data_IF_367956114640
#
_entry.id   IF_367956114640
#
_cell.length_a   1.000
_cell.length_b   1.000
_cell.length_c   1.000
_cell.angle_alpha   90.00
_cell.angle_beta   90.00
_cell.angle_gamma   90.00
#
_symmetry.space_group_name_H-M   'P 1'
#
loop_
_entity.id
_entity.type
_entity.pdbx_description
1 polymer ?
#
# COMPACT_ATOMS: atom_id res chain seq x y z
N UNK A 1 -22.08 -2.28 -15.96
CA UNK A 1 -21.68 -1.61 -16.54
C UNK A 1 -20.32 -1.46 -16.77
N UNK A 2 -19.38 -0.57 -17.52
CA UNK A 2 -18.18 -0.63 -17.88
C UNK A 2 -16.91 -1.33 -16.79
N UNK A 3 -16.90 -1.04 -15.72
CA UNK A 3 -16.46 -1.31 -14.59
C UNK A 3 -16.19 -3.20 -14.39
N UNK A 4 -17.89 -3.82 -14.36
CA UNK A 4 -17.96 -5.36 -14.11
C UNK A 4 -17.63 -5.66 -15.79
N UNK A 5 -17.78 -5.09 -16.60
CA UNK A 5 -17.38 -5.80 -18.04
C UNK A 5 -15.95 -5.79 -18.04
N UNK A 6 -15.26 -4.70 -17.60
CA UNK A 6 -13.49 -4.83 -17.60
C UNK A 6 -12.90 -5.87 -16.88
N UNK A 7 -13.60 -6.11 -15.45
CA UNK A 7 -13.06 -6.59 -14.45
C UNK A 7 -13.32 -8.26 -14.95
N UNK A 8 -14.52 -8.57 -15.94
CA UNK A 8 -14.88 -9.65 -15.57
C UNK A 8 -14.10 -10.44 -16.88
N UNK A 9 -13.55 -9.33 -17.90
CA UNK A 9 -12.77 -9.79 -19.04
C UNK A 9 -11.02 -9.53 -18.90
N UNK A 10 -10.53 -8.93 -18.24
CA UNK A 10 -9.09 -8.41 -17.87
C UNK A 10 -8.62 -8.90 -16.15
N UNK A 11 -9.36 -9.57 -15.26
CA UNK A 11 -9.12 -9.47 -14.42
C UNK A 11 -7.71 -11.13 -13.96
N UNK A 12 -7.57 -11.55 -15.14
CA UNK A 12 -6.63 -12.27 -15.30
C UNK A 12 -4.98 -11.68 -16.02
N UNK A 13 -5.31 -10.32 -16.60
CA UNK A 13 -4.31 -9.16 -16.83
C UNK A 13 -3.68 -9.06 -15.90
N UNK A 14 -4.29 -8.23 -14.46
CA UNK A 14 -4.14 -7.82 -13.72
C UNK A 14 -3.44 -8.88 -12.95
N UNK A 15 -3.83 -10.04 -12.86
CA UNK A 15 -3.07 -11.18 -11.78
C UNK A 15 -1.51 -11.50 -12.65
N UNK A 16 -1.73 -11.64 -13.93
CA UNK A 16 -0.30 -11.97 -14.55
C UNK A 16 0.52 -11.30 -14.74
N UNK A 17 0.01 -9.32 -14.32
CA UNK A 17 0.92 -8.71 -14.77
C UNK A 17 1.89 -8.84 -13.05
N UNK A 18 1.00 -8.78 -12.42
CA UNK A 18 1.53 -8.69 -10.86
C UNK A 18 2.60 -9.97 -10.93
N UNK A 19 1.94 -11.55 -11.02
CA UNK A 19 3.03 -12.31 -10.95
C UNK A 19 4.30 -12.05 -12.08
N UNK A 20 4.61 -11.89 -12.88
CA UNK A 20 5.31 -11.24 -13.94
C UNK A 20 6.12 -10.51 -13.32
N UNK A 21 6.11 -9.40 -13.01
CA UNK A 21 6.86 -8.60 -12.21
C UNK A 21 7.33 -8.70 -10.84
N UNK A 22 6.50 -9.76 -9.81
CA UNK A 22 7.65 -10.88 -8.66
C UNK A 22 8.38 -11.45 -9.42
N UNK A 23 8.45 -12.51 -10.54
CA UNK A 23 8.89 -13.38 -11.03
C UNK A 23 10.34 -12.64 -11.84
N UNK A 24 9.89 -11.24 -12.85
CA UNK A 24 11.16 -10.58 -13.02
C UNK A 24 11.84 -9.59 -11.80
N UNK A 25 11.51 -9.43 -10.98
CA UNK A 25 12.06 -8.71 -9.22
C UNK A 25 12.58 -9.74 -9.09
N UNK A 26 12.41 -11.02 -8.80
CA UNK A 26 12.91 -12.41 -8.27
C UNK A 26 14.45 -12.74 -9.33
N UNK A 27 14.31 -12.72 -9.98
CA UNK A 27 15.27 -13.06 -11.57
C UNK A 27 15.84 -11.86 -11.07
N UNK A 28 16.13 -10.85 -11.12
CA UNK A 28 17.23 -9.83 -10.91
C UNK A 28 17.61 -9.77 -9.98
N UNK A 29 17.35 -10.50 -8.69
CA UNK A 29 18.18 -10.99 -7.41
C UNK A 29 19.13 -11.61 -8.22
N UNK A 30 18.87 -12.47 -8.93
CA UNK A 30 19.98 -13.72 -8.89
C UNK A 30 20.24 -13.44 -10.61
N UNK A 31 20.32 -13.31 -11.32
CA UNK A 31 20.74 -12.78 -12.27
C UNK A 31 22.02 -11.84 -12.58
N UNK A 32 23.17 -11.80 -13.28
CA UNK A 32 24.53 -11.00 -13.29
C UNK A 32 23.76 -9.69 -13.56
N UNK A 33 22.95 -9.50 -14.35
CA UNK A 33 22.23 -7.87 -14.22
C UNK A 33 21.83 -6.90 -13.35
N UNK A 34 21.35 -7.68 -12.12
CA UNK A 34 21.75 -6.99 -10.87
C UNK A 34 22.90 -6.43 -10.14
N UNK A 35 24.11 -6.78 -10.94
CA UNK A 35 25.50 -5.55 -10.27
C UNK A 35 25.16 -4.94 -11.51
N UNK A 36 24.57 -4.49 -12.16
CA UNK A 36 24.37 -3.21 -12.73
C UNK A 36 24.15 -1.64 -12.05
N UNK A 37 24.20 -1.19 -12.00
CA UNK A 37 24.60 0.11 -10.80
C UNK A 37 23.72 1.32 -11.78
N UNK A 38 22.33 2.05 -10.87
CA UNK A 38 21.90 2.96 -11.55
C UNK A 38 22.72 4.11 -11.53
N UNK A 39 22.53 5.09 -12.47
CA UNK A 39 23.95 5.97 -13.03
C UNK A 39 25.55 5.48 -13.31
N UNK A 40 25.44 4.69 -13.24
CA UNK A 40 26.66 3.70 -14.05
C UNK A 40 28.15 3.19 -13.25
N UNK A 41 28.83 3.08 -13.46
CA UNK A 41 30.42 2.33 -12.29
C UNK A 41 30.86 2.80 -11.84
N UNK A 42 30.45 4.87 -12.00
CA UNK A 42 31.18 5.06 -10.70
C UNK A 42 30.19 5.89 -10.01
N UNK A 43 28.74 5.65 -9.99
CA UNK A 43 27.40 6.71 -9.71
C UNK A 43 28.27 6.15 -8.33
N UNK A 44 27.68 6.92 -7.00
CA UNK A 44 27.68 6.86 -5.57
C UNK A 44 25.99 6.95 -5.17
N UNK A 45 25.19 5.99 -4.15
CA UNK A 45 24.44 6.62 -3.52
C UNK A 45 24.13 7.77 -3.30
N UNK A 46 23.29 8.71 -3.62
CA UNK A 46 23.42 10.25 -2.83
C UNK A 46 22.61 10.20 -1.32
N UNK A 47 22.23 8.84 -0.68
CA UNK A 47 21.86 8.50 0.59
C UNK A 47 22.43 7.68 1.57
N UNK A 48 22.32 8.08 2.49
CA UNK A 48 22.89 6.68 3.35
C UNK A 48 21.94 5.69 3.55
N UNK A 49 22.07 4.25 3.39
CA UNK A 49 21.30 3.23 3.34
C UNK A 49 19.94 3.39 4.81
N UNK A 50 20.07 3.68 5.53
CA UNK A 50 19.06 4.09 6.31
C UNK A 50 18.40 5.29 6.21
N UNK A 51 19.03 6.17 5.55
CA UNK A 51 17.90 7.13 4.88
C UNK A 51 17.13 6.69 3.69
N UNK A 52 17.96 6.01 2.72
CA UNK A 52 16.98 5.62 1.76
C UNK A 52 15.82 4.53 2.26
N UNK A 53 16.19 3.56 2.94
CA UNK A 53 15.20 2.94 3.98
C UNK A 53 14.27 3.71 4.37
N UNK A 54 14.27 4.88 5.26
CA UNK A 54 13.53 5.30 6.07
C UNK A 54 12.33 5.88 4.80
N UNK A 55 13.03 6.51 3.70
CA UNK A 55 12.15 7.15 2.15
C UNK A 55 11.47 5.82 1.93
N UNK A 56 12.07 4.80 1.54
CA UNK A 56 11.48 3.12 1.45
C UNK A 56 10.06 3.42 2.10
N UNK A 57 10.13 3.46 3.46
CA UNK A 57 9.18 3.32 4.61
C UNK A 57 8.08 3.81 3.91
N UNK A 58 8.81 5.33 4.18
CA UNK A 58 7.84 6.77 3.84
C UNK A 58 6.73 6.63 2.55
N UNK A 59 7.61 6.02 1.40
CA UNK A 59 6.58 5.54 0.45
C UNK A 59 5.71 4.78 0.67
N UNK A 60 5.61 3.46 1.70
CA UNK A 60 4.62 2.51 2.09
C UNK A 60 3.58 2.98 3.43
N UNK A 61 3.98 4.18 4.10
CA UNK A 61 3.15 4.57 5.05
C UNK A 61 1.91 5.76 4.20
N UNK A 62 1.02 4.96 4.13
CA UNK A 62 -0.13 5.85 3.79
C UNK A 62 -1.57 5.79 4.23
N UNK A 63 -2.55 6.64 3.80
CA UNK A 63 -3.93 6.55 4.08
C UNK A 63 -4.20 5.17 3.76
N UNK A 64 -3.87 4.13 3.43
CA UNK A 64 -4.26 2.92 2.40
C UNK A 64 -3.88 2.07 3.81
N UNK A 65 -2.78 1.88 4.53
CA UNK A 65 -2.60 1.26 5.54
C UNK A 65 -3.36 1.71 6.79
N UNK A 66 -3.50 2.91 6.94
CA UNK A 66 -4.65 2.97 8.23
C UNK A 66 -6.01 2.83 7.96
N UNK A 67 -6.14 2.55 6.63
CA UNK A 67 -7.78 2.71 6.68
C UNK A 67 -8.41 1.23 6.50
N UNK A 68 -6.69 0.38 6.05
CA UNK A 68 -8.02 -1.16 5.73
C UNK A 68 -6.90 -2.31 6.68
N UNK A 69 -5.92 -1.63 7.92
CA UNK A 69 -5.28 -2.47 9.10
C UNK A 69 -6.02 -3.34 9.65
N UNK A 70 -6.91 -2.82 10.01
CA UNK A 70 -7.99 -3.52 10.93
C UNK A 70 -9.57 -4.04 9.94
N UNK A 71 -9.85 -3.07 9.10
CA UNK A 71 -10.83 -3.96 7.97
C UNK A 71 -10.66 -4.61 7.41
N UNK A 72 -9.55 -4.99 6.75
CA UNK A 72 -9.20 -5.57 5.95
C UNK A 72 -9.54 -7.03 6.34
N UNK A 73 -8.48 -7.87 7.55
CA UNK A 73 -8.37 -9.03 7.99
C UNK A 73 -9.69 -9.30 8.48
N UNK A 74 -10.48 -8.48 9.69
CA UNK A 74 -11.90 -8.74 9.85
C UNK A 74 -12.48 -9.02 8.80
N UNK A 75 -12.92 -7.80 7.81
CA UNK A 75 -13.85 -8.13 6.87
C UNK A 75 -13.84 -9.97 6.14
N UNK A 76 -12.69 -10.21 6.07
CA UNK A 76 -12.26 -11.65 5.56
C UNK A 76 -12.83 -12.40 6.37
N UNK A 77 -12.59 -12.32 7.73
CA UNK A 77 -12.76 -13.18 8.52
C UNK A 77 -14.38 -13.30 9.00
N UNK A 78 -14.95 -12.46 8.65
CA UNK A 78 -16.23 -12.27 8.72
C UNK A 78 -17.39 -12.68 7.63
N UNK A 79 -16.69 -12.89 6.49
CA UNK A 79 -17.37 -12.45 5.24
C UNK A 79 -17.92 -12.06 4.67
N UNK A 80 -17.22 -10.27 5.02
CA UNK A 80 -17.96 -9.17 4.97
C UNK A 80 -18.41 -9.03 3.26
N UNK A 81 -17.29 -9.06 2.37
CA UNK A 81 -17.14 -8.74 0.87
C UNK A 81 -16.67 -10.25 0.65
N UNK A 82 -17.32 -11.36 0.55
CA UNK A 82 -16.33 -12.82 0.09
C UNK A 82 -15.25 -13.45 1.19
N UNK A 83 -14.61 -14.31 1.41
CA UNK A 83 -13.52 -14.90 2.08
C UNK A 83 -12.59 -15.47 0.85
N UNK A 84 -10.98 -15.11 1.29
CA UNK A 84 -10.23 -15.75 0.30
C UNK A 84 -10.00 -17.30 0.14
N UNK A 85 -10.10 -17.54 -1.12
CA UNK A 85 -10.36 -18.84 -1.61
C UNK A 85 -11.10 -19.92 -0.64
N UNK A 86 -12.33 -18.93 -0.54
CA UNK A 86 -13.53 -19.98 -0.25
C UNK A 86 -13.26 -20.20 0.99
N UNK A 87 -12.27 -20.27 2.19
CA UNK A 87 -11.88 -19.74 3.41
C UNK A 87 -13.26 -19.82 4.35
N UNK A 88 -13.39 -20.71 5.10
CA UNK A 88 -14.70 -21.09 5.69
C UNK A 88 -14.54 -19.25 7.12
N UNK A 89 -15.53 -18.73 6.98
CA UNK A 89 -15.42 -17.64 8.03
C UNK A 89 -15.39 -17.81 9.43
N UNK A 90 -15.00 -16.98 10.22
CA UNK A 90 -15.32 -17.51 11.65
C UNK A 90 -14.82 -18.64 12.38
N UNK A 91 -13.58 -18.83 11.33
CA UNK A 91 -13.09 -20.46 11.92
C UNK A 91 -11.20 -19.86 12.03
N UNK A 92 -10.81 -20.70 12.62
CA UNK A 92 -8.96 -20.91 12.88
C UNK A 92 -8.40 -20.54 11.48
N UNK A 93 -8.77 -21.14 10.55
CA UNK A 93 -8.26 -21.24 9.05
C UNK A 93 -8.77 -20.41 8.53
N UNK A 94 -9.69 -19.54 8.46
CA UNK A 94 -10.78 -18.39 8.09
C UNK A 94 -9.43 -17.43 8.72
N UNK A 95 -9.07 -17.33 9.65
CA UNK A 95 -8.58 -16.09 10.50
C UNK A 95 -7.23 -16.14 9.78
N UNK A 96 -6.59 -17.54 9.98
CA UNK A 96 -5.19 -17.64 9.14
C UNK A 96 -5.26 -17.09 7.77
N UNK A 97 -6.25 -17.55 6.67
CA UNK A 97 -6.47 -17.36 5.41
C UNK A 97 -6.96 -15.59 5.20
N UNK A 98 -7.29 -14.95 6.16
CA UNK A 98 -7.47 -13.20 6.09
C UNK A 98 -6.54 -12.69 6.06
N UNK A 99 -5.47 -12.92 7.65
CA UNK A 99 -4.35 -12.30 7.74
C UNK A 99 -2.95 -12.88 6.23
N UNK A 100 -3.03 -14.22 5.95
CA UNK A 100 -2.58 -14.32 4.76
C UNK A 100 -2.51 -13.52 2.95
N UNK A 101 -4.21 -13.15 3.34
CA UNK A 101 -4.62 -12.30 2.00
C UNK A 101 -4.11 -10.51 2.37
N UNK A 102 -4.73 -10.48 3.64
CA UNK A 102 -4.28 -9.30 3.85
C UNK A 102 -2.49 -8.84 3.35
N UNK A 103 -1.43 -10.15 3.66
CA UNK A 103 -0.49 -9.70 3.28
C UNK A 103 0.01 -9.70 1.88
N UNK A 104 -0.77 -11.06 0.85
CA UNK A 104 -0.92 -11.01 -0.54
C UNK A 104 -1.32 -9.32 -0.92
N UNK A 105 -1.91 -8.84 -0.68
CA UNK A 105 -2.82 -7.23 -1.11
C UNK A 105 -1.70 -6.47 -1.05
N UNK A 106 -0.62 -6.52 0.13
CA UNK A 106 0.05 -5.59 0.68
C UNK A 106 1.27 -5.63 0.67
N UNK A 107 2.13 -7.21 0.39
CA UNK A 107 3.69 -7.49 0.40
C UNK A 107 4.11 -7.07 -0.90
N UNK A 108 4.38 -8.41 -1.40
CA UNK A 108 5.84 -8.56 -2.52
C UNK A 108 4.90 -8.31 -3.69
N UNK A 109 3.96 -8.49 -4.16
CA UNK A 109 3.58 -8.29 -5.33
C UNK A 109 3.00 -6.34 -5.73
N UNK A 110 2.33 -5.85 -4.81
CA UNK A 110 2.25 -4.29 -5.22
C UNK A 110 3.66 -3.51 -5.27
N UNK A 111 4.49 -4.09 -4.22
CA UNK A 111 6.39 -3.45 -4.27
C UNK A 111 7.09 -4.11 -5.52
N UNK A 112 6.33 -5.37 -6.04
CA UNK A 112 7.25 -5.51 -7.27
C UNK A 112 6.24 -4.39 -8.61
N UNK A 113 5.17 -4.61 -8.62
CA UNK A 113 4.60 -3.55 -9.46
C UNK A 113 5.16 -2.25 -9.44
N UNK A 114 5.75 -1.52 -8.28
CA UNK A 114 6.10 0.06 -8.03
C UNK A 114 7.84 -0.26 -8.57
N UNK A 115 8.30 -1.37 -7.62
CA UNK A 115 9.99 -2.01 -8.27
C UNK A 115 9.87 -1.54 -9.78
N UNK A 116 9.03 -2.61 -10.22
CA UNK A 116 9.14 -2.35 -11.78
C UNK A 116 9.37 -1.04 -12.49
N UNK A 117 8.50 -0.47 -12.30
CA UNK A 117 7.95 1.09 -12.83
C UNK A 117 9.40 1.60 -12.57
N UNK A 118 9.98 2.04 -10.81
CA UNK A 118 10.63 2.81 -10.20
C UNK A 118 12.38 2.34 -10.91
N UNK A 119 12.27 1.02 -11.43
CA UNK A 119 13.55 0.60 -12.19
C UNK A 119 13.72 0.88 -13.61
N UNK A 120 12.34 0.90 -14.33
CA UNK A 120 12.43 1.39 -15.52
C UNK A 120 12.76 3.05 -15.68
N UNK A 121 12.09 3.64 -14.89
CA UNK A 121 12.75 5.12 -15.00
C UNK A 121 13.69 5.33 -14.35
N UNK A 122 14.42 4.73 -13.25
CA UNK A 122 16.07 5.06 -12.83
C UNK A 122 16.78 4.47 -14.01
N UNK A 123 16.69 3.51 -14.44
CA UNK A 123 17.24 3.06 -15.55
C UNK A 123 17.37 3.85 -16.88
N UNK A 124 16.45 3.92 -17.39
CA UNK A 124 16.41 4.63 -18.64
C UNK A 124 17.07 6.38 -18.20
N UNK A 125 16.45 7.05 -17.00
CA UNK A 125 16.94 8.25 -17.00
C UNK A 125 19.01 8.20 -16.64
N UNK A 126 19.04 7.38 -15.63
CA UNK A 126 20.29 7.64 -14.90
C UNK A 126 21.47 6.77 -16.17
N UNK A 127 21.30 5.64 -16.43
CA UNK A 127 22.13 4.63 -17.26
C UNK A 127 21.83 5.35 -18.66
N UNK A 128 20.38 5.74 -19.16
CA UNK A 128 20.29 5.93 -20.80
C UNK A 128 19.90 7.58 -21.32
N UNK A 129 20.31 8.48 -20.26
CA UNK A 129 20.17 10.15 -20.03
C UNK A 129 19.00 10.56 -20.55
N UNK A 130 17.88 9.71 -20.62
CA UNK A 130 16.57 9.93 -21.09
C UNK A 130 15.58 10.81 -20.07
N UNK A 131 14.76 11.72 -20.05
CA UNK A 131 13.55 12.44 -18.82
C UNK A 131 13.21 11.09 -17.71
N UNK A 132 12.95 12.10 -16.55
CA UNK A 132 12.38 10.91 -15.49
C UNK A 132 10.55 10.93 -15.73
N UNK A 133 10.46 10.32 -17.19
CA UNK A 133 9.12 10.44 -17.40
C UNK A 133 8.20 9.23 -17.70
N UNK A 134 7.56 8.74 -17.53
CA UNK A 134 6.73 7.21 -18.06
C UNK A 134 6.92 6.91 -19.63
N UNK A 135 6.68 7.65 -20.11
CA UNK A 135 7.11 7.26 -21.70
C UNK A 135 8.23 7.19 -22.03
N UNK A 136 9.38 7.35 -21.55
CA UNK A 136 11.18 6.73 -21.40
C UNK A 136 11.54 6.01 -21.38
N UNK A 137 10.64 4.73 -20.51
CA UNK A 137 10.28 3.82 -20.19
C UNK A 137 10.42 2.63 -21.77
N UNK A 138 9.19 3.91 -22.82
CA UNK A 138 9.00 3.08 -23.62
C UNK A 138 10.03 3.02 -25.05
N UNK A 139 10.98 3.63 -24.55
CA UNK A 139 12.02 4.51 -26.03
C UNK A 139 12.73 3.23 -26.57
N UNK A 140 12.78 1.76 -26.27
CA UNK A 140 13.61 1.02 -26.64
C UNK A 140 12.35 -0.32 -27.61
N UNK A 141 11.18 0.29 -27.53
CA UNK A 141 9.97 -0.44 -28.10
C UNK A 141 9.67 0.31 -29.24
N UNK A 142 9.75 2.10 -29.33
CA UNK A 142 9.18 2.52 -30.41
C UNK A 142 9.99 4.23 -30.74
N UNK A 143 11.48 3.47 -30.06
CA UNK A 143 11.99 4.47 -30.71
C UNK A 143 11.72 6.20 -30.76
N UNK A 144 12.33 7.00 -31.51
CA UNK A 144 12.09 8.19 -31.46
C UNK A 144 10.29 8.88 -31.46
N UNK A 145 9.39 7.54 -31.95
CA UNK A 145 8.42 7.86 -31.43
C UNK A 145 7.71 8.36 -30.19
N UNK A 146 8.92 7.79 -28.76
CA UNK A 146 8.53 8.38 -27.60
C UNK A 146 8.12 9.61 -27.70
N UNK A 147 9.17 10.64 -28.29
CA UNK A 147 9.20 11.88 -28.30
C UNK A 147 7.72 12.35 -28.97
N UNK A 148 7.22 12.11 -30.13
CA UNK A 148 6.10 12.16 -30.55
C UNK A 148 4.56 12.05 -29.57
N UNK A 149 3.26 12.18 -30.69
CA UNK A 149 2.09 11.59 -30.16
C UNK A 149 1.92 10.02 -29.07
N UNK A 150 2.62 9.45 -29.59
CA UNK A 150 2.79 8.13 -28.83
C UNK A 150 3.12 8.26 -27.90
N UNK A 151 4.03 9.25 -27.18
CA UNK A 151 4.44 9.65 -25.39
C UNK A 151 3.52 10.19 -24.99
N UNK A 152 3.15 11.09 -26.24
CA UNK A 152 1.85 11.97 -25.43
C UNK A 152 0.85 11.14 -25.06
N UNK A 153 0.62 9.64 -25.53
CA UNK A 153 -0.86 9.07 -25.21
C UNK A 153 0.04 8.75 -23.51
N UNK A 154 1.22 8.00 -24.24
CA UNK A 154 1.45 7.29 -22.65
C UNK A 154 1.71 8.20 -21.48
N UNK A 155 2.20 9.51 -21.28
CA UNK A 155 2.05 10.19 -19.97
C UNK A 155 0.58 10.95 -19.78
N UNK A 156 -0.24 11.03 -20.68
CA UNK A 156 -1.43 11.26 -20.14
C UNK A 156 -2.07 10.33 -19.69
N UNK A 157 -1.96 8.90 -20.03
CA UNK A 157 -2.70 7.91 -19.15
C UNK A 157 -2.08 7.81 -18.00
N UNK A 158 -0.89 7.96 -17.73
CA UNK A 158 0.16 7.69 -16.88
C UNK A 158 -0.79 8.91 -15.53
N UNK A 159 -0.44 10.61 -16.37
CA UNK A 159 -1.03 11.11 -15.18
C UNK A 159 -2.77 11.19 -14.98
N UNK A 160 -3.34 10.74 -15.82
CA UNK A 160 -4.98 10.04 -15.15
C UNK A 160 -4.85 9.16 -14.72
N UNK A 161 -4.20 7.78 -14.67
CA UNK A 161 -4.18 7.10 -13.16
C UNK A 161 -3.46 7.49 -12.01
N UNK A 162 -2.53 7.92 -11.77
CA UNK A 162 -2.13 8.79 -10.51
C UNK A 162 -3.49 9.96 -10.02
N UNK A 163 -3.97 10.72 -10.76
CA UNK A 163 -5.10 11.33 -10.64
C UNK A 163 -6.03 10.40 -10.16
N UNK A 164 -6.83 9.40 -10.37
CA UNK A 164 -7.64 8.32 -9.91
C UNK A 164 -6.89 7.65 -8.38
N UNK A 165 -6.10 7.39 -8.74
CA UNK A 165 -5.28 6.66 -7.82
C UNK A 165 -5.15 7.66 -6.46
N UNK A 166 -4.99 8.83 -6.48
CA UNK A 166 -4.68 9.75 -5.59
C UNK A 166 -6.21 10.05 -4.88
N UNK A 167 -7.35 10.37 -6.12
CA UNK A 167 -8.37 10.50 -5.66
C UNK A 167 -9.28 9.75 -4.92
N UNK A 168 -9.03 8.16 -5.37
CA UNK A 168 -9.50 7.07 -4.57
C UNK A 168 -8.65 7.48 -2.74
N UNK A 169 -7.49 7.49 -3.03
CA UNK A 169 -6.30 7.65 -1.53
C UNK A 169 -7.01 8.71 -0.54
N UNK A 170 -7.40 10.11 -1.10
CA UNK A 170 -8.09 11.01 -0.34
C UNK A 170 -9.39 10.84 0.13
N UNK A 171 -10.37 10.18 -0.73
CA UNK A 171 -11.46 9.27 -0.50
C UNK A 171 -11.63 8.37 0.45
N UNK A 172 -10.24 7.68 0.74
CA UNK A 172 -10.45 6.98 2.23
C UNK A 172 -10.36 7.81 2.97
N UNK A 173 -8.87 8.70 2.89
CA UNK A 173 -9.07 9.53 4.38
C UNK A 173 -9.50 10.35 4.81
N UNK A 174 -10.72 11.05 3.81
CA UNK A 174 -11.89 11.84 4.20
C UNK A 174 -12.51 11.17 5.22
N UNK A 175 -13.02 9.95 4.16
CA UNK A 175 -13.94 9.26 4.81
C UNK A 175 -13.22 8.44 6.89
N UNK A 176 -12.25 8.50 6.44
CA UNK A 176 -11.79 7.55 7.71
C UNK A 176 -11.77 8.99 8.67
N UNK A 177 -11.03 9.65 8.53
CA UNK A 177 -11.02 11.20 9.55
C UNK A 177 -12.38 11.79 9.67
N UNK A 178 -13.59 11.86 8.89
CA UNK A 178 -15.04 12.27 9.06
C UNK A 178 -15.36 11.40 9.93
N UNK A 179 -15.09 9.83 9.69
CA UNK A 179 -15.12 8.75 10.81
C UNK A 179 -15.15 9.09 12.00
N UNK A 180 -13.98 9.16 11.88
CA UNK A 180 -12.78 9.64 13.73
C UNK A 180 -13.65 10.92 14.59
N UNK A 181 -13.53 11.75 13.49
CA UNK A 181 -14.59 13.11 13.96
C UNK A 181 -15.81 12.77 14.73
N UNK A 182 -16.72 12.22 14.00
CA UNK A 182 -17.94 11.50 14.58
C UNK A 182 -18.15 10.98 15.98
N UNK A 183 -16.78 9.86 15.47
CA UNK A 183 -16.86 9.22 16.80
C UNK A 183 -15.95 9.86 17.77
N UNK A 184 -15.40 10.59 17.97
CA UNK A 184 -15.06 11.29 19.27
C UNK A 184 -15.38 12.74 20.04
N UNK A 185 -15.77 13.17 18.41
CA UNK A 185 -16.88 14.67 18.74
C UNK A 185 -18.05 14.81 18.08
N UNK A 186 -18.74 13.69 18.27
CA UNK A 186 -19.91 14.09 17.30
C UNK A 186 -20.64 15.23 15.94
N UNK A 187 -19.37 15.41 15.48
CA UNK A 187 -19.06 15.88 13.86
C UNK A 187 -19.95 15.07 13.17
N UNK A 188 -21.02 15.86 12.26
CA UNK A 188 -21.95 14.92 11.49
C UNK A 188 -21.05 14.29 10.25
N UNK A 189 -20.83 12.87 10.42
CA UNK A 189 -20.03 12.36 9.23
C UNK A 189 -21.19 12.48 7.54
N UNK A 190 -20.75 13.79 7.33
CA UNK A 190 -21.68 13.74 5.94
C UNK A 190 -20.13 14.01 4.73
N UNK A 191 -20.73 14.24 3.33
CA UNK A 191 -20.53 14.42 2.30
C UNK A 191 -19.50 15.82 2.34
N UNK A 192 -20.55 16.60 3.14
CA UNK A 192 -20.24 18.12 3.00
C UNK A 192 -18.41 17.81 4.21
N UNK A 193 -18.81 17.73 5.35
CA UNK A 193 -17.35 17.10 6.01
C UNK A 193 -16.38 16.81 5.36
N UNK A 194 -16.34 15.64 4.73
CA UNK A 194 -15.15 15.32 3.74
C UNK A 194 -15.07 16.04 2.90
N UNK A 195 -15.67 16.93 1.69
CA UNK A 195 -15.15 18.08 1.41
C UNK A 195 -13.86 18.36 2.12
N UNK A 196 -14.69 19.35 3.25
CA UNK A 196 -14.32 20.09 4.24
C UNK A 196 -12.51 19.38 4.70
N UNK A 197 -12.78 18.36 5.02
CA UNK A 197 -11.45 17.30 5.05
C UNK A 197 -10.46 17.35 3.92
N UNK A 198 -10.87 17.21 2.82
CA UNK A 198 -10.12 17.21 1.71
C UNK A 198 -9.53 18.86 1.82
N UNK A 199 -10.89 20.12 1.41
CA UNK A 199 -9.89 21.15 1.17
C UNK A 199 -9.07 21.47 1.80
N UNK A 200 -9.12 20.89 3.62
CA UNK A 200 -8.01 21.22 4.22
C UNK A 200 -6.66 20.78 4.37
N UNK A 201 -6.60 19.53 4.13
CA UNK A 201 -5.45 18.50 4.23
C UNK A 201 -4.68 18.79 2.51
N UNK A 202 -5.54 19.17 1.50
CA UNK A 202 -5.09 19.45 0.29
C UNK A 202 -4.38 20.72 0.44
N UNK A 203 -5.06 22.13 1.20
CA UNK A 203 -4.80 23.35 1.35
C UNK A 203 -2.84 23.27 2.23
N UNK A 204 -2.71 22.06 3.26
CA UNK A 204 -1.85 21.96 4.17
C UNK A 204 -0.28 20.94 3.24
N UNK A 205 -1.27 20.39 2.48
CA UNK A 205 -0.27 19.84 1.37
C UNK A 205 0.57 20.91 0.19
N UNK A 206 -0.49 22.06 -0.24
CA UNK A 206 0.02 22.71 -0.90
C UNK A 206 0.66 23.80 -0.58
N UNK A 207 0.52 23.96 1.11
CA UNK A 207 1.76 25.22 1.69
C UNK A 207 2.61 24.57 2.06
N UNK A 208 3.10 23.00 2.27
CA UNK A 208 4.31 22.52 2.13
C UNK A 208 4.85 22.26 0.98
N UNK A 209 4.30 22.29 -0.02
CA UNK A 209 5.25 21.93 -1.59
C UNK A 209 5.48 23.28 -1.30
N UNK A 210 4.57 24.45 -1.65
CA UNK A 210 5.12 25.56 -1.56
C UNK A 210 6.47 25.99 -0.44
N UNK A 211 6.37 25.69 0.44
CA UNK A 211 7.84 25.51 1.19
C UNK A 211 9.05 25.12 1.02
N UNK A 212 9.31 24.51 -0.42
CA UNK A 212 10.01 23.37 -1.01
C UNK A 212 10.20 22.10 -0.65
N UNK A 213 11.11 21.53 -0.97
CA UNK A 213 11.33 19.91 -0.25
C UNK A 213 12.20 20.15 0.91
N UNK A 214 12.76 20.70 1.28
CA UNK A 214 13.67 20.64 2.48
C UNK A 214 12.49 21.38 3.57
N UNK A 215 12.35 22.27 3.67
CA UNK A 215 11.30 22.97 4.41
C UNK A 215 10.03 22.74 4.74
N UNK A 216 9.75 22.21 3.78
CA UNK A 216 7.93 21.65 4.08
C UNK A 216 7.99 20.31 3.76
N UNK A 217 7.93 19.63 2.99
CA UNK A 217 8.01 17.93 2.54
C UNK A 217 8.28 16.95 3.11
N UNK A 218 9.52 17.53 3.84
CA UNK A 218 10.29 16.50 4.39
C UNK A 218 10.09 16.72 6.15
N UNK A 219 9.81 17.95 6.46
CA UNK A 219 9.35 18.11 7.95
C UNK A 219 7.77 17.69 8.18
N UNK A 220 6.86 17.86 6.65
CA UNK A 220 5.86 16.91 7.50
C UNK A 220 5.55 15.53 7.56
N UNK A 221 6.36 15.06 6.40
CA UNK A 221 6.85 13.68 6.22
C UNK A 221 7.66 13.36 7.88
N UNK A 222 8.23 13.83 8.33
CA UNK A 222 8.96 13.26 9.56
C UNK A 222 7.96 13.25 10.22
N UNK A 223 7.20 14.26 10.55
CA UNK A 223 6.39 14.41 11.51
C UNK A 223 5.21 13.13 11.54
N UNK A 224 4.84 12.98 10.39
CA UNK A 224 3.57 11.67 9.91
C UNK A 224 4.57 10.75 10.46
N UNK A 225 5.75 10.33 9.92
CA UNK A 225 6.26 8.76 10.60
C UNK A 225 6.40 8.78 11.84
N UNK A 226 7.20 10.31 12.35
CA UNK A 226 7.46 9.74 13.94
C UNK A 226 5.37 9.60 14.67
N UNK A 227 4.41 10.04 14.15
CA UNK A 227 3.02 9.84 14.89
C UNK A 227 2.67 8.46 14.43
N UNK A 228 3.12 7.92 13.60
CA UNK A 228 3.24 6.42 12.97
C UNK A 228 3.71 5.65 14.10
N UNK A 229 5.11 5.91 13.97
CA UNK A 229 5.34 5.04 15.03
C UNK A 229 5.24 4.79 16.62
N UNK A 230 4.83 6.08 17.11
CA UNK A 230 4.27 6.03 18.27
C UNK A 230 3.26 5.74 18.52
N UNK A 231 2.02 6.22 17.27
CA UNK A 231 0.66 5.37 17.18
C UNK A 231 0.85 3.39 17.19
N UNK A 232 1.74 3.26 16.57
CA UNK A 232 2.37 1.61 16.21
C UNK A 232 2.55 1.17 17.82
N UNK A 233 3.66 1.70 18.22
CA UNK A 233 4.23 1.16 19.64
C UNK A 233 3.64 1.47 20.69
N UNK A 234 2.37 2.34 20.49
CA UNK A 234 1.23 2.45 22.42
C UNK A 234 0.22 0.98 21.46
N UNK A 235 0.34 0.84 20.47
CA UNK A 235 -0.78 -0.35 20.27
C UNK A 235 -0.25 -1.56 20.26
N UNK A 236 1.23 -2.02 20.50
CA UNK A 236 2.26 -2.98 19.95
C UNK A 236 2.23 -3.04 21.92
N UNK A 237 2.39 -2.12 22.63
CA UNK A 237 2.74 -2.20 23.91
C UNK A 237 1.45 -2.37 24.91
N UNK A 238 0.66 -1.55 24.79
CA UNK A 238 -1.02 -1.74 25.58
C UNK A 238 -2.09 -2.97 24.97
N UNK A 239 -1.68 -2.76 23.68
CA UNK A 239 -2.98 -3.75 23.15
C UNK A 239 -1.68 -5.30 23.17
N UNK A 240 -2.79 -6.14 22.79
CA UNK A 240 -1.81 -7.73 23.33
C UNK A 240 -1.03 -7.65 22.66
N UNK A 241 0.03 -7.51 23.27
CA UNK A 241 1.57 -7.64 23.04
C UNK A 241 2.05 -8.92 22.44
N UNK A 242 1.49 -10.44 23.25
CA UNK A 242 1.35 -11.71 23.00
C UNK A 242 0.91 -12.11 21.46
N UNK A 243 -0.42 -11.73 21.50
CA UNK A 243 -0.85 -12.17 20.05
C UNK A 243 -0.24 -11.15 19.08
N UNK A 244 -0.01 -10.14 19.08
CA UNK A 244 1.04 -9.14 18.06
C UNK A 244 2.38 -10.15 17.68
N UNK A 245 2.74 -10.62 18.88
CA UNK A 245 4.36 -10.85 18.42
C UNK A 245 3.80 -12.23 17.89
N UNK A 246 3.04 -13.32 18.30
CA UNK A 246 2.84 -14.18 17.08
C UNK A 246 1.80 -14.18 16.10
N UNK A 247 1.41 -13.08 16.06
CA UNK A 247 0.53 -12.71 14.68
C UNK A 247 1.67 -12.31 13.55
N UNK A 248 2.59 -11.78 14.15
CA UNK A 248 4.04 -11.42 13.10
C UNK A 248 4.23 -12.44 12.63
N UNK A 249 4.19 -13.89 13.15
CA UNK A 249 5.19 -14.89 12.67
C UNK A 249 3.71 -15.66 11.80
N UNK A 250 3.09 -16.02 12.48
CA UNK A 250 1.42 -16.70 11.81
C UNK A 250 1.23 -15.84 10.66
N UNK A 251 1.45 -14.64 10.12
CA UNK A 251 0.68 -13.94 9.19
C UNK A 251 1.95 -14.19 8.12
N UNK A 252 3.11 -13.99 8.61
CA UNK A 252 4.31 -14.39 7.59
C UNK A 252 4.45 -15.90 7.16
N UNK A 253 3.61 -16.62 8.02
CA UNK A 253 3.83 -18.36 7.39
C UNK A 253 2.79 -18.38 6.75
N UNK A 254 1.56 -17.49 6.77
CA UNK A 254 -0.20 -18.07 6.38
C UNK A 254 0.30 -17.27 4.91
N UNK A 255 0.98 -15.78 4.95
CA UNK A 255 1.35 -15.44 3.38
C UNK A 255 2.11 -16.15 2.68
N UNK A 256 3.53 -17.24 3.14
CA UNK A 256 4.10 -17.81 2.03
C UNK A 256 3.42 -19.25 1.99
N UNK A 257 2.51 -19.73 2.71
CA UNK A 257 1.94 -20.97 2.42
C UNK A 257 0.52 -20.07 1.95
N UNK A 258 -0.04 -19.30 1.18
CA UNK A 258 -1.06 -18.66 0.27
C UNK A 258 -0.81 -18.23 -0.71
N UNK A 259 0.55 -17.92 -0.72
CA UNK A 259 1.01 -17.01 -1.91
C UNK A 259 0.83 -17.40 -3.09
N UNK A 260 0.98 -18.97 -3.43
CA UNK A 260 0.96 -19.28 -4.90
C UNK A 260 -0.21 -19.64 -4.96
N UNK A 261 -1.29 -20.12 -4.57
CA UNK A 261 -2.78 -20.00 -4.09
C UNK A 261 -3.70 -19.10 -4.84
N UNK A 262 -3.14 -18.20 -3.78
CA UNK A 262 -3.81 -17.04 -4.15
C UNK A 262 -3.01 -15.99 -5.42
N UNK A 263 -1.94 -16.01 -6.19
CA UNK A 263 -1.96 -15.79 -7.14
C UNK A 263 -2.21 -16.43 -8.55
N UNK A 264 -3.08 -17.92 -8.40
CA UNK A 264 -3.11 -18.38 -9.64
C UNK A 264 -4.87 -17.67 -9.65
N UNK A 265 -4.74 -17.54 -10.94
CA UNK A 265 -6.56 -16.56 -11.51
C UNK A 265 -7.39 -18.08 -12.40
N UNK A 266 -6.66 -19.20 -12.54
CA UNK A 266 -7.10 -19.64 -13.01
C UNK A 266 -8.14 -21.13 -12.30
N UNK A 267 -9.84 -21.14 -12.75
CA UNK A 267 -10.56 -21.44 -12.12
C UNK A 267 -10.57 -21.79 -10.54
N UNK A 268 -10.60 -20.06 -10.40
CA UNK A 268 -11.07 -19.46 -9.21
C UNK A 268 -12.71 -19.44 -8.65
N UNK A 269 -12.99 -19.98 -7.71
CA UNK A 269 -14.14 -20.09 -7.05
C UNK A 269 -14.65 -19.14 -6.37
N UNK A 270 -13.90 -18.68 -5.74
CA UNK A 270 -13.86 -17.09 -5.01
C UNK A 270 -14.27 -15.50 -5.83
N UNK A 271 -14.96 -15.90 -6.80
CA UNK A 271 -14.93 -14.59 -7.45
C UNK A 271 -15.54 -13.37 -7.03
N UNK A 272 -16.56 -13.20 -5.87
CA UNK A 272 -16.43 -12.57 -5.12
C UNK A 272 -15.43 -11.59 -4.26
N UNK A 273 -14.35 -12.69 -3.46
CA UNK A 273 -13.22 -12.07 -3.01
C UNK A 273 -12.16 -11.47 -4.11
N UNK A 274 -11.84 -11.85 -4.98
CA UNK A 274 -11.28 -12.26 -6.25
C UNK A 274 -11.50 -10.85 -6.66
N UNK A 275 -12.70 -10.50 -7.13
CA UNK A 275 -12.66 -9.47 -8.52
C UNK A 275 -13.25 -8.07 -7.04
N UNK A 276 -13.51 -8.14 -5.70
CA UNK A 276 -14.05 -7.36 -4.95
C UNK A 276 -12.67 -6.74 -4.67
N UNK A 277 -11.48 -7.67 -4.16
CA UNK A 277 -10.75 -7.61 -3.48
C UNK A 277 -9.29 -7.11 -4.44
N UNK A 278 -9.01 -8.44 -4.80
CA UNK A 278 -7.43 -8.75 -5.44
C UNK A 278 -7.52 -7.40 -6.86
N UNK A 279 -8.58 -8.20 -7.82
CA UNK A 279 -8.41 -7.35 -8.69
C UNK A 279 -8.33 -5.47 -8.40
N UNK A 280 -9.35 -4.78 -7.55
CA UNK A 280 -9.42 -3.68 -6.75
C UNK A 280 -8.22 -3.36 -6.24
N UNK A 281 -7.18 -4.08 -5.70
CA UNK A 281 -6.10 -3.63 -5.24
C UNK A 281 -4.92 -3.57 -6.35
N UNK A 282 -4.56 -4.54 -7.19
CA UNK A 282 -3.87 -4.85 -8.20
C UNK A 282 -3.95 -3.12 -8.83
N UNK A 283 -5.32 -2.82 -9.47
CA UNK A 283 -5.60 -1.68 -10.18
C UNK A 283 -5.47 -0.31 -9.72
N UNK A 284 -5.62 -0.17 -8.12
CA UNK A 284 -5.28 0.97 -6.98
C UNK A 284 -3.55 1.09 -7.25
N UNK A 285 -2.51 -0.44 -6.84
CA UNK A 285 -1.40 -0.31 -7.13
C UNK A 285 -0.82 0.17 -8.53
N UNK A 286 -1.37 -0.50 -9.42
CA UNK A 286 -0.76 0.09 -10.73
C UNK A 286 -0.79 1.69 -11.32
N UNK A 287 -2.18 2.11 -10.59
CA UNK A 287 -2.78 3.12 -10.62
C UNK A 287 -1.38 4.32 -9.90
N UNK A 288 -1.14 3.82 -8.80
CA UNK A 288 0.18 4.81 -8.26
C UNK A 288 1.62 4.58 -8.51
N UNK A 289 1.26 3.78 -9.45
CA UNK A 289 2.83 3.14 -9.83
C UNK A 289 3.74 4.04 -10.61
N UNK A 290 3.16 4.91 -11.24
CA UNK A 290 4.16 5.83 -12.56
C UNK A 290 4.17 7.30 -11.22
N UNK A 291 3.52 7.56 -9.73
CA UNK A 291 3.96 8.68 -8.72
C UNK A 291 5.33 8.01 -8.04
N UNK A 292 4.39 7.09 -7.42
CA UNK A 292 5.56 6.08 -6.24
C UNK A 292 6.68 5.78 -6.92
N UNK A 293 6.64 5.40 -8.51
CA UNK A 293 8.06 4.79 -9.03
C UNK A 293 9.16 5.63 -9.25
N UNK A 294 8.48 6.89 -9.82
CA UNK A 294 9.13 8.24 -9.94
C UNK A 294 10.04 9.09 -8.31
N UNK A 295 9.69 8.13 -7.43
CA UNK A 295 9.68 9.12 -6.24
C UNK A 295 10.53 7.93 -5.99
N UNK A 296 10.48 6.42 -6.11
CA UNK A 296 11.48 5.38 -6.03
C UNK A 296 12.64 5.80 -6.68
N UNK A 297 12.51 5.96 -8.40
CA UNK A 297 13.97 6.11 -9.10
C UNK A 297 14.33 7.24 -8.10
N UNK A 298 13.62 7.88 -8.09
CA UNK A 298 14.29 9.56 -7.89
C UNK A 298 15.51 9.29 -6.68
N UNK A 299 15.36 8.46 -5.49
CA UNK A 299 16.19 8.28 -4.32
C UNK A 299 16.88 7.10 -4.14
N UNK A 300 16.78 6.90 -5.28
CA UNK A 300 17.46 5.28 -5.30
C UNK A 300 19.05 5.25 -6.39
N UNK A 301 19.27 6.33 -7.08
CA UNK A 301 20.66 6.70 -7.46
C UNK A 301 21.76 5.97 -7.20
N UNK A 302 22.75 5.34 -7.76
CA UNK A 302 23.75 4.96 -7.40
C UNK A 302 23.90 3.46 -6.45
N UNK A 303 22.98 3.12 -6.89
CA UNK A 303 22.12 1.46 -6.17
C UNK A 303 22.70 0.76 -7.05
N UNK A 304 22.99 -0.73 -7.14
CA UNK A 304 22.76 -1.61 -8.12
C UNK A 304 21.53 -2.21 -7.83
N UNK A 305 21.32 -2.86 -8.79
CA UNK A 305 19.79 -3.06 -9.29
C UNK A 305 19.30 -3.94 -8.66
N UNK A 306 20.75 -4.74 -7.98
CA UNK A 306 19.86 -6.21 -6.70
C UNK A 306 19.96 -5.36 -5.80
N UNK A 307 20.64 -4.32 -5.47
CA UNK A 307 20.35 -3.86 -3.63
C UNK A 307 18.95 -2.67 -4.09
N UNK A 308 18.55 -2.53 -5.33
CA UNK A 308 17.42 -1.59 -5.65
C UNK A 308 16.38 -2.66 -5.27
N UNK A 309 16.04 -4.06 -5.86
CA UNK A 309 14.79 -5.05 -6.04
C UNK A 309 15.02 -5.41 -4.65
N UNK A 310 15.95 -5.51 -4.27
CA UNK A 310 16.21 -6.34 -2.64
C UNK A 310 15.19 -5.33 -1.67
N UNK A 311 15.90 -3.79 -1.49
CA UNK A 311 15.11 -3.33 -0.42
C UNK A 311 13.74 -2.83 -0.86
N UNK A 312 13.30 -2.49 -2.35
CA UNK A 312 12.06 -1.81 -2.83
C UNK A 312 11.13 -3.35 -2.14
N UNK A 313 11.49 -4.59 -2.18
CA UNK A 313 10.50 -5.82 -2.39
C UNK A 313 10.26 -6.29 -0.82
N UNK A 314 11.67 -6.16 -0.08
CA UNK A 314 11.57 -6.48 1.56
C UNK A 314 11.34 -4.80 2.44
N UNK A 315 11.92 -4.06 2.49
CA UNK A 315 11.62 -3.29 3.63
C UNK A 315 10.77 -2.76 4.03
N UNK A 316 9.63 -2.28 2.68
CA UNK A 316 8.04 -2.14 2.92
C UNK A 316 7.35 -3.50 2.91
N UNK A 317 7.28 -4.33 2.62
CA UNK A 317 6.76 -5.88 2.76
C UNK A 317 7.20 -6.13 4.49
N UNK A 318 8.30 -6.07 4.92
CA UNK A 318 8.31 -6.52 6.36
C UNK A 318 8.27 -5.37 7.66
N UNK A 319 8.17 -3.90 6.98
CA UNK A 319 7.33 -2.90 7.52
C UNK A 319 5.26 -3.23 7.53
N UNK A 320 5.02 -3.64 6.86
CA UNK A 320 3.68 -3.51 6.07
C UNK A 320 2.95 -4.80 7.47
N UNK A 321 3.93 -5.70 7.28
CA UNK A 321 4.20 -7.17 7.88
C UNK A 321 3.31 -6.73 9.27
N UNK A 322 4.51 -6.38 10.39
CA UNK A 322 4.73 -5.65 11.22
C UNK A 322 3.43 -4.80 11.80
N UNK A 323 3.05 -3.40 10.85
CA UNK A 323 1.59 -3.09 11.04
C UNK A 323 0.48 -4.01 11.18
N UNK A 324 0.23 -4.41 9.67
CA UNK A 324 -0.49 -5.52 9.76
C UNK A 324 -0.77 -6.46 11.08
N UNK A 325 0.35 -6.71 11.77
CA UNK A 325 -0.14 -7.83 12.74
C UNK A 325 -0.51 -6.83 14.04
N UNK A 326 0.10 -5.97 14.18
CA UNK A 326 -0.84 -5.31 15.61
C UNK A 326 -1.99 -4.37 14.89
N UNK A 327 -2.16 -4.04 14.26
CA UNK A 327 -3.34 -3.61 14.17
C UNK A 327 -4.22 -4.15 13.69
N UNK A 328 -4.30 -5.18 12.74
CA UNK A 328 -4.86 -6.30 12.16
C UNK A 328 -5.12 -7.10 12.54
N UNK A 329 -4.10 -7.66 13.83
CA UNK A 329 -3.98 -8.60 14.41
C UNK A 329 -4.54 -8.33 15.89
N UNK A 330 -4.47 -6.95 16.28
CA UNK A 330 -5.89 -6.46 17.50
C UNK A 330 -7.02 -7.01 16.90
N UNK A 331 -7.20 -6.41 16.06
CA UNK A 331 -8.72 -6.20 15.94
C UNK A 331 -9.48 -7.90 15.03
N UNK A 332 -8.55 -8.63 14.72
CA UNK A 332 -8.87 -9.82 14.25
C UNK A 332 -8.75 -10.69 15.65
N UNK A 333 -8.34 -10.62 16.71
CA UNK A 333 -8.18 -11.26 18.17
C UNK A 333 -9.90 -10.43 18.74
N UNK A 334 -9.80 -9.50 18.46
CA UNK A 334 -11.38 -8.68 18.99
C UNK A 334 -12.28 -9.66 18.53
N UNK A 335 -12.25 -9.72 17.19
CA UNK A 335 -13.75 -10.35 16.25
C UNK A 335 -13.60 -11.90 16.38
N UNK A 336 -11.96 -12.12 16.89
CA UNK A 336 -12.09 -13.56 17.13
C UNK A 336 -12.54 -14.02 18.48
N UNK A 337 -12.26 -13.07 19.42
CA UNK A 337 -12.84 -13.34 21.04
C UNK A 337 -14.46 -13.03 21.49
N UNK A 338 -15.04 -11.94 20.43
CA UNK A 338 -16.13 -11.65 20.49
C UNK A 338 -16.11 -10.05 21.79
N UNK A 339 -14.80 -9.95 20.92
CA UNK A 339 -15.57 -8.15 21.94
C UNK A 339 -15.63 -7.05 21.09
N UNK A 340 -16.66 -6.32 21.29
CA UNK A 340 -16.38 -4.81 20.67
C UNK A 340 -17.67 -5.29 19.28
N UNK A 341 -17.24 -4.52 18.63
CA UNK A 341 -18.37 -4.33 17.49
C UNK A 341 -17.96 -4.95 16.08
N UNK A 342 -16.76 -4.90 16.56
CA UNK A 342 -15.50 -5.97 15.46
C UNK A 342 -15.95 -7.33 15.39
N UNK A 343 -16.44 -7.61 16.54
CA UNK A 343 -16.94 -9.38 16.48
C UNK A 343 -18.40 -9.15 16.01
N UNK A 344 -19.23 -8.54 15.57
CA UNK A 344 -19.82 -8.56 14.24
C UNK A 344 -19.89 -8.48 12.99
N UNK A 345 -18.89 -8.76 12.79
CA UNK A 345 -18.82 -8.15 11.33
C UNK A 345 -17.91 -6.29 10.90
N UNK A 346 -17.76 -6.05 9.63
CA UNK A 346 -17.59 -4.88 9.36
C UNK A 346 -18.78 -4.02 9.12
N UNK A 347 -19.48 -3.46 10.16
CA UNK A 347 -20.50 -2.52 9.64
C UNK A 347 -20.47 -0.99 8.39
N UNK A 348 -18.89 -0.63 9.28
CA UNK A 348 -18.18 0.43 8.06
C UNK A 348 -16.75 0.93 8.44
N UNK A 349 -16.24 0.80 7.50
CA UNK A 349 -14.97 0.40 7.12
C UNK A 349 -13.96 1.08 7.57
N UNK A 350 -14.71 2.23 7.82
CA UNK A 350 -13.59 3.54 8.21
C UNK A 350 -13.87 3.91 9.63
N UNK A 351 -14.47 3.22 10.33
CA UNK A 351 -15.06 3.02 11.74
C UNK A 351 -14.10 2.00 12.13
N UNK A 352 -13.65 0.78 11.32
CA UNK A 352 -12.96 -0.22 11.91
C UNK A 352 -11.62 0.05 13.06
N UNK A 353 -10.79 0.35 12.68
CA UNK A 353 -9.24 1.62 13.37
C UNK A 353 -10.18 1.62 14.65
N UNK A 354 -11.04 2.46 14.78
CA UNK A 354 -11.37 3.47 15.98
C UNK A 354 -12.48 2.41 16.58
N UNK A 355 -12.87 1.37 16.27
CA UNK A 355 -13.40 0.40 16.99
C UNK A 355 -12.47 -0.14 17.92
N UNK A 356 -11.16 -0.75 17.07
CA UNK A 356 -10.19 -1.72 17.77
C UNK A 356 -9.64 -0.67 18.59
N UNK A 357 -9.15 0.62 18.30
CA UNK A 357 -8.57 1.21 19.37
C UNK A 357 -9.55 1.71 20.94
N UNK A 358 -10.83 1.88 20.65
CA UNK A 358 -11.81 1.66 21.35
C UNK A 358 -11.36 0.48 23.03
N UNK A 359 -10.78 -0.41 22.32
CA UNK A 359 -10.65 -1.72 23.68
C UNK A 359 -9.49 -1.21 24.02
N UNK A 360 -8.44 -0.07 23.96
CA UNK A 360 -7.44 0.20 24.43
C UNK A 360 -7.19 1.35 25.47
N UNK A 361 -6.32 1.46 26.13
CA UNK A 361 -6.57 2.45 27.04
C UNK A 361 -5.93 3.97 26.51
N UNK A 362 -6.41 5.11 26.98
CA UNK A 362 -6.08 6.28 26.19
C UNK A 362 -7.24 6.52 24.89
N UNK A 363 -8.41 5.71 25.11
CA UNK A 363 -9.37 5.38 23.44
C UNK A 363 -9.23 7.15 22.56
N UNK A 364 -9.58 7.95 23.59
CA UNK A 364 -9.48 9.58 22.30
C UNK A 364 -8.44 9.98 22.32
N UNK A 365 -7.26 10.11 23.08
CA UNK A 365 -6.08 10.42 22.55
C UNK A 365 -5.41 9.43 21.25
N UNK A 366 -5.82 8.28 21.18
CA UNK A 366 -5.39 7.41 20.26
C UNK A 366 -5.81 7.36 19.03
N UNK A 367 -7.62 7.83 19.53
CA UNK A 367 -8.20 7.70 17.91
C UNK A 367 -7.93 8.98 17.55
N UNK A 368 -7.59 10.39 18.32
CA UNK A 368 -7.37 11.63 17.81
C UNK A 368 -5.89 11.22 17.21
N UNK A 369 -5.00 10.97 17.37
CA UNK A 369 -3.61 10.69 16.98
C UNK A 369 -3.84 9.89 15.78
N UNK A 370 -4.62 8.83 15.39
CA UNK A 370 -5.05 8.34 14.32
C UNK A 370 -5.86 9.05 13.13
N UNK A 371 -7.10 9.67 13.44
CA UNK A 371 -7.40 10.93 12.72
C UNK A 371 -6.33 11.98 12.29
N UNK A 372 -5.13 12.47 12.96
CA UNK A 372 -4.05 13.29 12.78
C UNK A 372 -3.27 12.59 11.34
N UNK A 373 -3.03 11.53 11.58
CA UNK A 373 -1.90 10.40 11.02
C UNK A 373 -2.65 9.99 9.10
N UNK A 374 -4.11 10.44 9.53
CA UNK A 374 -5.14 9.94 8.19
C UNK A 374 -4.61 11.09 7.13
#
# INVERSE_FOLDING_TARGET
GAKGWSINNFDWLFMVGGNIFVIFCLALIVLPVGKIRLGGTDAKPEFSTISWFSMLFAAGMGIGLMFWSVAEPVAYYTDWWGTPLNAAPKTEAGARAAMGATMFHWGLHPWAIYAVVALSLGFFTYNKGLPLTIRSAFYPLIGDHTWGWFGHIIDTVAVLATLFGLATSLGFGAQQAASGLHFLFDVPNTIATQIAIIIAVTSVAMISVIRGLEGGVKLLSNINMGIAVMLLSFVFVFGPTATIISSIFSTAGAYAENIIAMSNWIGREDDKFFHGWTVFYWAWWISWSPFVGMFIARVSLGRTVREFVVAVLLVPTLVTLVWMATFGGSGLEQAVNGVGELSNGIGDVSLALFQMLQHLPMTGLTSFVAIVLV
#
